data_IF_672211538503
#
_entry.id   IF_672211538503
#
_cell.length_a   1.000
_cell.length_b   1.000
_cell.length_c   1.000
_cell.angle_alpha   90.00
_cell.angle_beta   90.00
_cell.angle_gamma   90.00
#
_symmetry.space_group_name_H-M   'P 1'
#
loop_
_entity.id
_entity.type
_entity.pdbx_description
1 polymer ?
#
# COMPACT_ATOMS: atom_id res chain seq x y z
N UNK A 1 -19.66 -18.91 -7.27
CA UNK A 1 -17.81 -18.48 -7.54
C UNK A 1 -17.61 -20.14 -7.42
N UNK A 2 -17.30 -21.09 -8.18
CA UNK A 2 -16.70 -22.07 -7.90
C UNK A 2 -15.11 -21.75 -7.05
N UNK A 3 -14.68 -22.26 -5.94
CA UNK A 3 -13.67 -22.45 -5.04
C UNK A 3 -12.56 -23.07 -6.12
N UNK A 4 -11.61 -22.72 -6.40
CA UNK A 4 -10.67 -23.26 -7.67
C UNK A 4 -9.45 -23.57 -6.60
N UNK A 5 -9.43 -25.18 -6.06
CA UNK A 5 -8.60 -24.85 -5.22
C UNK A 5 -6.57 -24.47 -5.60
N UNK A 6 -6.12 -24.39 -5.04
CA UNK A 6 -4.71 -23.79 -5.80
C UNK A 6 -4.09 -25.25 -5.84
N UNK A 7 -4.24 -25.66 -6.83
CA UNK A 7 -3.09 -26.88 -7.09
C UNK A 7 -1.97 -26.52 -7.74
N UNK A 8 -0.95 -27.60 -7.15
CA UNK A 8 0.11 -27.77 -7.67
C UNK A 8 1.09 -26.20 -7.53
N UNK A 9 1.36 -25.66 -6.28
CA UNK A 9 2.42 -24.15 -6.36
C UNK A 9 3.67 -24.47 -6.00
N UNK A 10 4.29 -24.53 -6.57
CA UNK A 10 6.01 -24.66 -7.07
C UNK A 10 6.51 -23.13 -5.83
N UNK A 11 5.64 -22.68 -5.76
CA UNK A 11 6.55 -21.25 -5.24
C UNK A 11 5.79 -19.96 -4.64
N UNK A 12 6.09 -19.25 -3.82
CA UNK A 12 4.96 -18.48 -3.02
C UNK A 12 4.56 -17.33 -4.01
N UNK A 13 5.05 -16.58 -4.91
CA UNK A 13 4.84 -15.97 -6.23
C UNK A 13 3.35 -16.40 -7.03
N UNK A 14 3.56 -18.17 -6.70
CA UNK A 14 2.01 -18.58 -7.67
C UNK A 14 0.87 -18.63 -6.85
N UNK A 15 1.49 -18.98 -5.33
CA UNK A 15 0.22 -18.17 -3.98
C UNK A 15 -0.46 -17.16 -4.22
N UNK A 16 0.58 -15.97 -4.53
CA UNK A 16 -0.24 -14.73 -4.24
C UNK A 16 -0.89 -14.26 -6.17
N UNK A 17 -0.38 -14.89 -6.80
CA UNK A 17 -1.11 -14.50 -8.02
C UNK A 17 -2.08 -15.37 -8.47
N UNK A 18 -2.46 -16.74 -7.63
CA UNK A 18 -3.81 -17.88 -7.48
C UNK A 18 -4.97 -16.67 -6.36
N UNK A 19 -4.09 -16.18 -5.37
CA UNK A 19 -5.04 -15.25 -4.75
C UNK A 19 -5.35 -14.03 -5.01
N UNK A 20 -4.45 -13.28 -6.19
CA UNK A 20 -5.06 -12.32 -6.76
C UNK A 20 -6.29 -12.15 -7.90
N UNK A 21 -5.52 -13.60 -8.64
CA UNK A 21 -6.94 -14.03 -9.53
C UNK A 21 -8.34 -14.74 -9.04
N UNK A 22 -7.92 -15.09 -7.94
CA UNK A 22 -9.66 -15.24 -7.09
C UNK A 22 -10.46 -13.73 -6.49
N UNK A 23 -9.69 -13.10 -6.31
CA UNK A 23 -10.10 -11.84 -5.65
C UNK A 23 -10.10 -10.73 -6.48
N UNK A 24 -10.38 -11.10 -8.11
CA UNK A 24 -10.13 -9.87 -9.39
C UNK A 24 -9.52 -8.73 -9.21
N UNK A 25 -8.32 -9.44 -8.64
CA UNK A 25 -6.90 -8.38 -8.42
C UNK A 25 -6.39 -7.46 -7.52
N UNK A 26 -7.76 -7.59 -6.62
CA UNK A 26 -7.91 -6.74 -5.52
C UNK A 26 -6.60 -7.07 -4.34
N UNK A 27 -6.68 -8.22 -4.17
CA UNK A 27 -5.80 -8.92 -2.92
C UNK A 27 -4.80 -8.19 -2.50
N UNK A 28 -3.99 -8.04 -3.67
CA UNK A 28 -2.42 -6.89 -3.23
C UNK A 28 -2.78 -5.85 -2.73
N UNK A 29 -3.33 -4.73 -3.57
CA UNK A 29 -4.47 -3.49 -3.64
C UNK A 29 -4.79 -3.67 -1.91
N UNK A 30 -5.26 -4.61 -1.70
CA UNK A 30 -5.82 -4.70 -0.42
C UNK A 30 -4.62 -4.61 0.76
N UNK A 31 -4.03 -5.56 0.61
CA UNK A 31 -2.74 -5.53 1.91
C UNK A 31 -2.77 -4.57 2.12
N UNK A 32 -1.95 -3.28 0.44
CA UNK A 32 -1.08 -2.33 0.54
C UNK A 32 -2.01 -1.27 1.20
N UNK A 33 -3.37 -1.37 1.28
CA UNK A 33 -4.38 -0.53 2.31
C UNK A 33 -4.16 -0.77 3.48
N UNK A 34 -4.35 -2.12 3.74
CA UNK A 34 -4.63 -2.90 4.97
C UNK A 34 -2.99 -1.89 5.70
N UNK A 35 -1.97 -2.32 5.54
CA UNK A 35 -0.25 -1.70 5.72
C UNK A 35 -0.71 -0.17 5.98
N UNK A 36 -0.88 0.48 5.24
CA UNK A 36 -1.23 2.22 5.37
C UNK A 36 -2.14 2.58 6.44
N UNK A 37 -3.21 1.94 6.26
CA UNK A 37 -3.65 2.26 7.59
C UNK A 37 -3.45 2.07 9.05
N UNK A 38 -2.04 0.20 9.38
CA UNK A 38 -1.81 -0.16 10.47
C UNK A 38 -0.70 0.63 10.88
N UNK A 39 0.22 1.37 9.70
CA UNK A 39 1.44 2.41 9.56
C UNK A 39 1.31 3.83 10.14
N UNK A 40 0.25 3.81 9.56
CA UNK A 40 -0.45 5.48 9.91
C UNK A 40 -0.99 5.53 11.51
N UNK A 41 -2.18 4.45 11.38
CA UNK A 41 -2.19 4.65 13.01
C UNK A 41 -1.06 4.10 14.32
N UNK A 42 0.27 3.53 13.51
CA UNK A 42 1.14 3.49 14.32
C UNK A 42 2.05 4.67 14.81
N UNK A 43 2.00 5.56 13.70
CA UNK A 43 2.81 6.62 13.55
C UNK A 43 1.59 7.84 14.69
N UNK A 44 0.33 7.82 14.26
CA UNK A 44 -0.13 8.74 15.25
C UNK A 44 -0.42 8.11 16.64
N UNK A 45 0.08 6.91 17.12
CA UNK A 45 -0.20 6.82 18.38
C UNK A 45 1.31 7.03 19.40
N UNK A 46 2.50 7.67 18.19
CA UNK A 46 3.59 8.35 19.12
C UNK A 46 3.15 9.88 19.23
N UNK A 47 2.95 10.67 20.34
CA UNK A 47 2.69 11.71 20.96
C UNK A 47 3.61 12.85 20.21
N UNK A 48 5.03 11.99 19.79
CA UNK A 48 6.24 13.48 19.01
C UNK A 48 5.46 13.32 17.47
N UNK A 49 4.83 12.62 16.89
CA UNK A 49 4.28 12.96 15.60
C UNK A 49 2.82 13.38 15.13
N UNK A 50 2.96 14.65 14.81
CA UNK A 50 1.70 15.09 14.13
C UNK A 50 1.60 15.02 13.18
N UNK A 51 0.01 14.68 12.66
CA UNK A 51 -0.67 14.16 11.94
C UNK A 51 -0.23 14.21 10.47
N UNK A 52 0.17 15.26 10.03
CA UNK A 52 1.04 15.08 8.80
C UNK A 52 2.30 14.54 8.91
N UNK A 53 2.75 14.26 9.40
CA UNK A 53 4.13 13.61 9.45
C UNK A 53 3.61 11.91 9.72
N UNK A 54 2.63 11.38 10.51
CA UNK A 54 1.87 10.31 10.26
C UNK A 54 1.53 9.91 8.70
N UNK A 55 1.08 10.98 7.97
CA UNK A 55 0.23 10.80 6.71
C UNK A 55 1.11 10.56 5.99
N UNK A 56 2.51 11.45 6.42
CA UNK A 56 3.45 11.89 4.88
C UNK A 56 4.14 10.57 4.72
N UNK A 57 4.87 10.02 6.26
CA UNK A 57 5.76 8.28 6.52
C UNK A 57 4.96 7.57 5.45
N UNK A 58 3.21 6.82 6.61
CA UNK A 58 2.86 5.92 5.90
C UNK A 58 2.57 5.84 4.18
N UNK A 59 2.17 7.15 3.96
CA UNK A 59 1.61 7.37 2.41
C UNK A 59 3.43 6.69 1.76
N UNK A 60 4.55 7.48 2.14
CA UNK A 60 6.01 7.21 1.61
C UNK A 60 5.95 5.34 1.29
N UNK A 61 6.12 5.29 3.00
CA UNK A 61 6.19 3.73 3.16
C UNK A 61 5.39 2.48 1.76
N UNK A 62 4.21 2.89 1.75
CA UNK A 62 3.29 2.27 0.72
C UNK A 62 3.61 2.27 -0.61
N UNK A 63 3.79 3.88 -0.60
CA UNK A 63 4.28 3.73 -2.22
C UNK A 63 5.56 3.21 -2.07
N UNK A 64 6.45 2.78 -1.83
CA UNK A 64 7.76 2.13 -1.79
C UNK A 64 7.42 0.85 -2.72
N UNK A 65 6.28 0.45 -1.16
CA UNK A 65 5.92 -1.48 -1.73
C UNK A 65 4.92 -1.45 -2.96
N UNK A 66 3.93 -0.37 -2.85
CA UNK A 66 3.45 -0.58 -4.14
C UNK A 66 4.30 -0.38 -5.48
N UNK A 67 5.20 0.21 -5.48
CA UNK A 67 6.44 0.02 -6.42
C UNK A 67 7.07 -1.43 -6.78
N UNK A 68 7.31 -1.79 -6.06
CA UNK A 68 7.95 -3.21 -5.68
C UNK A 68 6.64 -4.55 -5.79
N UNK A 69 5.86 -3.64 -5.85
CA UNK A 69 4.05 -5.07 -5.84
C UNK A 69 3.93 -4.78 -7.20
N UNK A 70 4.13 -3.46 -8.16
CA UNK A 70 4.51 -3.23 -9.51
C UNK A 70 5.48 -4.24 -10.62
N UNK A 71 6.64 -4.13 -9.36
CA UNK A 71 7.93 -4.66 -10.64
C UNK A 71 7.25 -6.04 -10.65
N UNK A 72 7.05 -6.95 -9.88
CA UNK A 72 6.17 -7.94 -9.50
C UNK A 72 4.78 -8.62 -10.53
N UNK A 73 4.38 -7.32 -11.44
CA UNK A 73 2.97 -7.03 -11.94
C UNK A 73 1.99 -7.86 -10.90
N UNK A 74 2.03 -7.51 -9.27
CA UNK A 74 1.00 -7.73 -8.90
C UNK A 74 -0.40 -6.62 -9.21
N UNK A 75 0.42 -5.64 -9.51
CA UNK A 75 -0.53 -4.17 -8.59
C UNK A 75 -0.59 -3.46 -10.35
N UNK A 76 -1.72 -2.78 -10.84
CA UNK A 76 -1.60 -1.64 -11.77
C UNK A 76 -1.13 -0.84 -11.83
N UNK A 77 -0.58 0.03 -13.22
CA UNK A 77 -0.14 1.34 -12.70
C UNK A 77 -0.72 2.46 -12.25
N UNK A 78 -2.43 2.64 -12.58
CA UNK A 78 -2.94 3.14 -11.63
C UNK A 78 -2.96 3.57 -10.19
N UNK A 79 -3.09 2.29 -9.45
CA UNK A 79 -2.91 1.81 -8.28
C UNK A 79 -1.76 2.80 -7.27
N UNK A 80 -0.48 1.87 -7.86
CA UNK A 80 0.68 3.09 -7.76
C UNK A 80 0.63 4.68 -7.75
N UNK A 81 0.14 5.04 -9.05
CA UNK A 81 0.32 6.18 -9.13
C UNK A 81 -0.84 7.41 -8.14
N UNK A 82 -1.58 6.42 -7.40
CA UNK A 82 -2.48 7.21 -6.12
C UNK A 82 -1.55 7.45 -4.79
N UNK A 83 -1.03 6.12 -4.70
CA UNK A 83 -0.03 6.32 -3.71
C UNK A 83 1.10 7.32 -4.09
N UNK A 84 1.65 7.47 -5.01
CA UNK A 84 2.36 8.55 -5.34
C UNK A 84 1.88 10.29 -4.75
N UNK A 85 0.66 10.11 -5.55
CA UNK A 85 0.17 11.40 -5.24
C UNK A 85 -0.65 11.52 -3.78
N UNK A 86 -0.91 10.30 -2.95
CA UNK A 86 -0.99 10.51 -1.58
C UNK A 86 0.55 11.01 -1.04
N UNK A 87 1.43 10.50 -1.30
CA UNK A 87 2.65 11.15 -0.45
C UNK A 87 3.27 12.46 -1.10
N UNK A 88 3.12 12.71 -1.97
CA UNK A 88 2.74 13.99 -2.83
C UNK A 88 2.06 15.38 -1.82
N UNK A 89 0.75 14.72 -1.74
CA UNK A 89 -0.08 15.68 -0.65
C UNK A 89 0.47 15.80 1.03
N UNK A 90 0.79 14.45 1.45
CA UNK A 90 1.59 14.44 2.49
C UNK A 90 2.90 15.29 3.00
N UNK A 91 3.58 14.96 1.83
CA UNK A 91 4.28 15.98 1.71
C UNK A 91 4.45 17.79 2.35
N UNK A 92 3.23 18.24 1.09
CA UNK A 92 2.85 19.51 1.16
C UNK A 92 2.33 19.88 1.99
N UNK A 93 1.14 19.34 2.84
CA UNK A 93 0.87 19.11 3.94
C UNK A 93 1.51 19.28 5.29
N UNK A 94 2.75 18.44 5.34
CA UNK A 94 3.86 18.58 6.27
C UNK A 94 4.26 20.16 6.53
N UNK A 95 4.67 20.51 4.85
CA UNK A 95 5.52 21.76 4.55
C UNK A 95 4.32 22.85 5.19
N UNK A 96 2.95 23.23 4.93
CA UNK A 96 2.10 24.04 5.11
C UNK A 96 2.05 23.83 6.92
N UNK A 97 2.44 23.22 7.75
CA UNK A 97 2.11 22.62 9.14
C UNK A 97 4.02 22.85 9.77
N UNK A 98 4.40 23.09 9.09
CA UNK A 98 5.75 23.32 9.39
C UNK A 98 6.13 24.92 9.41
N UNK A 99 5.60 25.37 8.56
CA UNK A 99 5.87 26.72 8.10
C UNK A 99 4.77 27.62 8.65
N UNK A 100 3.85 27.34 9.38
CA UNK A 100 2.62 28.23 9.51
C UNK A 100 2.56 28.51 11.11
#
# INVERSE_FOLDING_TARGET
MAFSSPGGMNSTVDLFTWANSVTDSWFIPGILVATYIIIFIKMLTNSNNTSSKAFAAASFMVMILSVFARVMNFVSTGFMSVFIILTAFGAVWMHIENTG
#
